data_IF_009024961271
#
_entry.id   IF_009024961271
#
_cell.length_a   1.000
_cell.length_b   1.000
_cell.length_c   1.000
_cell.angle_alpha   90.00
_cell.angle_beta   90.00
_cell.angle_gamma   90.00
#
_symmetry.space_group_name_H-M   'P 1'
#
loop_
_entity.id
_entity.type
_entity.pdbx_description
1 polymer ?
#
# COMPACT_ATOMS: atom_id res chain seq x y z
N UNK A 1 29.64 -28.13 -13.88
CA UNK A 1 30.07 -27.12 -13.35
C UNK A 1 29.05 -25.52 -12.98
N UNK A 2 28.96 -25.56 -11.74
CA UNK A 2 28.03 -24.59 -10.87
C UNK A 2 28.45 -23.49 -11.14
N UNK A 3 27.49 -22.62 -11.82
CA UNK A 3 27.94 -21.04 -12.19
C UNK A 3 27.41 -20.66 -10.68
N UNK A 4 28.81 -20.15 -9.59
CA UNK A 4 28.81 -19.03 -8.72
C UNK A 4 28.92 -18.03 -9.24
N UNK A 5 27.45 -17.18 -9.02
CA UNK A 5 27.04 -15.88 -9.91
C UNK A 5 27.55 -15.04 -8.40
N UNK A 6 28.35 -14.02 -8.02
CA UNK A 6 28.49 -13.29 -6.95
C UNK A 6 27.54 -12.28 -7.09
N UNK A 7 26.56 -12.11 -6.36
CA UNK A 7 25.29 -10.76 -6.60
C UNK A 7 26.35 -9.44 -6.10
N UNK A 8 26.58 -8.68 -7.30
CA UNK A 8 27.20 -7.17 -7.29
C UNK A 8 26.35 -6.53 -7.74
N UNK A 9 26.37 -4.90 -6.67
CA UNK A 9 25.58 -4.04 -7.24
C UNK A 9 26.63 -3.40 -8.19
N UNK A 10 26.06 -3.04 -8.87
CA UNK A 10 26.72 -2.36 -10.36
C UNK A 10 25.92 -0.46 -10.18
N UNK A 11 27.09 0.27 -10.14
CA UNK A 11 26.65 1.21 -9.77
C UNK A 11 26.68 2.20 -10.83
N UNK A 12 25.19 3.25 -10.74
CA UNK A 12 25.30 3.87 -12.35
C UNK A 12 26.10 4.50 -11.92
N UNK A 13 26.60 4.89 -13.67
CA UNK A 13 27.31 5.74 -14.16
C UNK A 13 26.43 7.25 -14.59
N UNK A 14 25.27 7.83 -14.68
CA UNK A 14 24.75 8.53 -15.09
C UNK A 14 23.88 8.72 -13.88
N UNK A 15 23.37 9.83 -13.52
CA UNK A 15 22.08 10.09 -12.11
C UNK A 15 21.50 10.74 -12.46
N UNK A 16 20.19 10.55 -12.83
CA UNK A 16 19.31 11.69 -13.05
C UNK A 16 19.13 12.70 -11.23
N UNK A 17 19.16 14.30 -11.78
CA UNK A 17 19.13 14.90 -10.61
C UNK A 17 17.87 15.69 -10.17
N UNK A 18 16.78 16.21 -11.63
CA UNK A 18 15.80 16.79 -11.87
C UNK A 18 14.98 16.50 -12.82
N UNK A 19 13.67 17.16 -12.29
CA UNK A 19 12.95 16.76 -13.35
C UNK A 19 13.23 17.68 -13.90
N UNK A 20 12.76 17.00 -15.91
CA UNK A 20 13.32 17.87 -16.86
C UNK A 20 14.53 17.31 -17.65
N UNK A 21 15.00 16.30 -17.33
CA UNK A 21 16.31 16.66 -17.07
C UNK A 21 15.87 15.28 -18.51
N UNK A 22 16.94 15.32 -19.43
CA UNK A 22 16.94 14.54 -21.06
C UNK A 22 18.10 13.85 -21.16
N UNK A 23 18.00 12.15 -21.61
CA UNK A 23 19.38 12.00 -21.84
C UNK A 23 18.59 10.72 -23.36
N UNK A 24 19.27 10.84 -23.63
CA UNK A 24 19.64 10.32 -25.03
C UNK A 24 20.33 9.00 -25.10
N UNK A 25 20.09 7.94 -25.79
CA UNK A 25 20.73 6.19 -25.85
C UNK A 25 20.47 5.79 -26.79
N UNK A 26 20.95 5.27 -27.12
CA UNK A 26 20.93 4.83 -28.95
C UNK A 26 19.82 5.49 -29.70
N UNK A 27 19.71 6.55 -29.87
CA UNK A 27 18.68 7.54 -30.50
C UNK A 27 17.31 7.63 -29.37
N UNK A 28 16.94 7.02 -29.04
CA UNK A 28 15.86 7.35 -27.84
C UNK A 28 16.39 8.22 -27.24
N UNK A 29 15.50 8.93 -27.34
CA UNK A 29 15.36 10.66 -26.55
C UNK A 29 14.29 9.85 -24.90
N UNK A 30 14.39 10.30 -23.78
CA UNK A 30 13.99 9.90 -22.80
C UNK A 30 14.28 11.48 -21.74
N UNK A 31 13.00 11.81 -21.57
CA UNK A 31 12.85 13.02 -20.25
C UNK A 31 12.44 12.45 -18.84
N UNK A 32 13.02 13.01 -18.20
CA UNK A 32 12.57 12.08 -16.88
C UNK A 32 11.65 13.35 -15.75
N UNK A 33 10.91 12.91 -14.98
CA UNK A 33 10.06 13.56 -14.07
C UNK A 33 10.67 12.49 -12.66
N UNK A 34 11.43 13.72 -11.67
CA UNK A 34 11.19 13.01 -10.06
C UNK A 34 10.14 12.81 -9.38
N UNK A 35 10.14 12.01 -8.31
CA UNK A 35 8.90 11.36 -8.31
C UNK A 35 9.06 10.64 -6.64
N UNK A 36 10.29 11.61 -5.76
CA UNK A 36 10.66 10.64 -4.42
C UNK A 36 9.95 10.96 -3.55
N UNK A 37 10.06 9.88 -2.82
CA UNK A 37 9.15 9.42 -1.41
C UNK A 37 7.06 9.23 -2.32
N UNK A 38 7.42 8.66 -3.43
CA UNK A 38 6.28 8.03 -3.61
C UNK A 38 6.42 6.13 -3.37
N UNK A 39 6.72 5.37 -4.25
CA UNK A 39 7.06 4.17 -4.43
C UNK A 39 7.96 3.61 -3.74
N UNK A 40 9.02 4.66 -4.34
CA UNK A 40 10.63 4.71 -3.58
C UNK A 40 11.27 6.31 -3.29
N UNK A 41 12.40 5.96 -2.08
CA UNK A 41 12.74 7.34 -2.15
C UNK A 41 13.37 8.02 -3.51
N UNK A 42 13.94 7.47 -4.64
CA UNK A 42 14.47 7.35 -5.63
C UNK A 42 13.90 7.02 -6.90
N UNK A 43 12.80 7.11 -6.67
CA UNK A 43 11.38 7.08 -7.54
C UNK A 43 11.42 8.23 -8.76
N UNK A 44 11.00 7.57 -10.07
CA UNK A 44 10.93 8.72 -11.38
C UNK A 44 9.85 8.04 -12.59
N UNK A 45 9.39 8.83 -13.40
CA UNK A 45 8.75 8.59 -14.74
C UNK A 45 9.71 8.56 -15.68
N UNK A 46 9.47 8.61 -16.87
CA UNK A 46 10.04 8.37 -17.96
C UNK A 46 9.36 9.07 -18.97
N UNK A 47 9.70 9.68 -19.69
CA UNK A 47 8.42 10.31 -21.08
C UNK A 47 9.65 9.58 -22.46
N UNK A 48 8.93 9.75 -23.44
CA UNK A 48 9.39 8.95 -24.59
C UNK A 48 8.87 9.42 -25.70
N UNK A 49 9.30 10.96 -25.81
CA UNK A 49 8.56 12.09 -26.66
C UNK A 49 8.58 11.06 -28.12
N UNK A 50 9.55 10.84 -28.88
CA UNK A 50 9.34 9.90 -29.76
C UNK A 50 7.90 8.92 -30.02
N UNK A 51 7.85 8.22 -29.07
CA UNK A 51 6.86 7.13 -29.13
C UNK A 51 5.65 7.65 -28.13
N UNK A 52 5.38 8.78 -27.90
CA UNK A 52 4.16 9.34 -26.86
C UNK A 52 3.94 8.38 -25.61
N UNK A 53 5.38 7.88 -25.71
CA UNK A 53 4.69 6.77 -24.59
C UNK A 53 5.52 7.13 -23.31
N UNK A 54 4.80 6.76 -21.90
CA UNK A 54 5.22 7.10 -20.69
C UNK A 54 5.09 6.07 -19.63
N UNK A 55 6.47 5.87 -18.98
CA UNK A 55 7.20 4.68 -18.60
C UNK A 55 6.64 5.64 -16.46
N UNK A 56 5.65 4.96 -16.02
CA UNK A 56 4.83 5.81 -14.64
C UNK A 56 5.74 4.87 -13.53
N UNK A 57 7.18 4.02 -13.63
CA UNK A 57 7.48 2.74 -12.88
C UNK A 57 6.74 2.07 -11.95
N UNK A 58 6.25 2.40 -10.82
CA UNK A 58 4.97 2.02 -10.15
C UNK A 58 4.16 3.10 -9.54
N UNK A 59 4.23 3.88 -9.49
CA UNK A 59 3.29 5.32 -9.94
C UNK A 59 1.83 5.31 -10.30
N UNK A 60 1.68 4.50 -10.90
CA UNK A 60 0.43 4.44 -11.89
C UNK A 60 -0.04 3.00 -12.13
N UNK A 61 0.26 2.02 -11.38
CA UNK A 61 -0.01 0.55 -11.38
C UNK A 61 -1.70 0.72 -11.98
N UNK A 62 -1.93 -0.76 -13.04
CA UNK A 62 -3.09 -0.40 -12.87
C UNK A 62 -4.14 -1.03 -11.51
N UNK A 63 -3.90 -0.89 -10.28
CA UNK A 63 -4.03 -1.14 -8.99
C UNK A 63 -4.30 0.03 -7.80
N UNK A 64 -4.83 -0.03 -6.88
CA UNK A 64 -4.20 1.01 -6.01
C UNK A 64 -3.23 -0.04 -5.25
N UNK A 65 -2.15 0.92 -5.46
CA UNK A 65 -0.52 0.76 -4.58
C UNK A 65 -0.41 1.16 -3.21
N UNK A 66 0.27 0.16 -2.53
CA UNK A 66 0.11 0.63 -0.89
C UNK A 66 1.01 1.82 -0.87
N UNK A 67 0.76 2.65 0.51
CA UNK A 67 1.20 3.85 0.66
C UNK A 67 2.24 3.31 2.52
N UNK A 68 2.01 2.09 2.79
CA UNK A 68 2.78 1.09 3.59
C UNK A 68 3.17 -0.09 2.86
N UNK A 69 4.41 -0.19 2.66
CA UNK A 69 4.70 -1.84 2.64
C UNK A 69 4.61 -2.61 4.01
N UNK A 70 4.09 -3.62 3.96
CA UNK A 70 3.84 -4.83 5.08
C UNK A 70 5.40 -5.41 5.47
N UNK A 71 6.01 -5.55 4.40
CA UNK A 71 7.88 -6.36 4.46
C UNK A 71 8.66 -4.86 5.05
N UNK A 72 8.50 -3.92 5.23
CA UNK A 72 8.72 -3.14 5.85
C UNK A 72 9.61 -2.26 4.75
N UNK A 73 9.08 -0.53 5.58
CA UNK A 73 10.00 0.38 4.27
C UNK A 73 9.32 1.82 5.09
N UNK A 74 9.79 2.98 4.53
CA UNK A 74 9.39 4.14 4.81
C UNK A 74 7.79 4.30 4.06
N UNK A 75 7.43 4.79 5.24
CA UNK A 75 5.61 5.36 5.09
C UNK A 75 6.00 6.26 3.87
N UNK A 76 5.07 5.99 2.43
CA UNK A 76 4.97 6.66 1.48
C UNK A 76 4.23 7.77 1.45
N UNK A 77 4.48 8.91 1.25
CA UNK A 77 3.71 10.02 0.68
C UNK A 77 2.93 10.28 -0.17
N UNK A 78 1.64 10.41 0.12
CA UNK A 78 0.59 10.30 -0.47
C UNK A 78 -0.26 11.34 -1.18
N UNK A 79 -0.08 12.65 -0.40
CA UNK A 79 0.08 14.03 -0.83
C UNK A 79 0.77 14.37 -2.40
N UNK A 80 1.86 13.61 -1.79
CA UNK A 80 3.23 14.04 -3.03
C UNK A 80 3.03 13.11 -4.38
N UNK A 81 2.07 12.04 -4.21
CA UNK A 81 2.43 11.04 -4.99
C UNK A 81 1.05 11.84 -5.92
N UNK A 82 -0.10 12.45 -5.36
CA UNK A 82 -1.01 13.08 -6.10
C UNK A 82 -0.62 14.13 -6.82
N UNK A 83 0.35 14.71 -6.23
CA UNK A 83 0.87 15.87 -6.68
C UNK A 83 1.52 15.74 -8.08
N UNK A 84 2.83 14.87 -8.39
CA UNK A 84 3.14 14.17 -9.27
C UNK A 84 2.49 13.70 -10.07
N UNK A 85 1.59 13.16 -10.24
CA UNK A 85 0.50 12.33 -10.78
C UNK A 85 -0.43 13.49 -11.76
N UNK A 86 -0.19 14.55 -11.01
CA UNK A 86 -0.92 15.91 -11.63
C UNK A 86 0.11 16.89 -12.50
N UNK A 87 1.01 16.98 -11.48
CA UNK A 87 2.33 17.82 -12.81
C UNK A 87 2.35 16.45 -13.87
N UNK A 88 2.13 14.98 -13.76
CA UNK A 88 2.60 14.34 -15.06
C UNK A 88 1.47 14.88 -16.15
N UNK A 89 0.13 14.95 -15.46
CA UNK A 89 -0.89 15.49 -16.30
C UNK A 89 -0.94 16.59 -17.32
N UNK A 90 -0.14 17.90 -16.63
CA UNK A 90 0.07 18.88 -16.65
C UNK A 90 1.21 19.02 -17.92
N UNK A 91 2.14 18.21 -17.62
CA UNK A 91 3.01 18.37 -18.77
C UNK A 91 3.28 17.34 -19.70
N UNK A 92 2.62 16.61 -20.35
CA UNK A 92 2.30 15.14 -21.36
C UNK A 92 0.83 14.94 -21.20
N UNK A 93 -0.18 15.34 -20.53
CA UNK A 93 -1.79 14.93 -20.69
C UNK A 93 -2.02 15.31 -21.82
N UNK A 94 -1.46 15.37 -22.37
CA UNK A 94 -1.70 16.39 -24.10
C UNK A 94 -1.26 15.47 -25.12
N UNK A 95 -0.28 15.06 -24.86
CA UNK A 95 0.98 14.38 -25.53
C UNK A 95 0.67 12.74 -25.60
N UNK A 96 0.64 12.24 -24.41
CA UNK A 96 0.75 10.69 -24.50
C UNK A 96 -0.70 10.25 -24.91
N UNK A 97 0.17 8.68 -25.65
CA UNK A 97 -0.55 8.09 -26.46
C UNK A 97 -0.56 6.67 -25.60
N UNK A 98 0.42 6.27 -24.75
CA UNK A 98 0.67 5.28 -24.22
C UNK A 98 0.70 5.45 -22.75
N UNK A 99 1.14 5.00 -21.78
CA UNK A 99 1.53 4.39 -20.39
C UNK A 99 1.52 3.18 -20.32
N UNK A 100 2.89 3.14 -19.54
CA UNK A 100 2.96 1.63 -19.41
C UNK A 100 3.86 2.23 -17.36
N UNK A 101 4.15 0.72 -16.89
CA UNK A 101 4.24 0.37 -15.85
C UNK A 101 5.08 -0.82 -15.13
N UNK A 102 5.71 -1.32 -14.15
CA UNK A 102 6.22 -2.25 -13.80
C UNK A 102 5.29 -3.26 -13.65
N UNK A 103 3.99 -3.15 -13.36
CA UNK A 103 3.18 -4.06 -13.17
C UNK A 103 2.16 -3.93 -13.95
N UNK A 104 1.37 -4.80 -14.18
CA UNK A 104 -0.22 -5.06 -15.43
C UNK A 104 0.65 -4.84 -16.53
N UNK A 105 -0.92 -4.61 -17.78
CA UNK A 105 -0.30 -4.31 -19.28
C UNK A 105 -0.25 -3.19 -18.92
N UNK A 106 0.46 -2.39 -20.25
CA UNK A 106 -0.22 -0.71 -20.93
C UNK A 106 -1.55 -0.37 -21.03
N UNK A 107 -1.72 1.01 -20.72
CA UNK A 107 -3.13 1.41 -21.59
C UNK A 107 -2.59 2.23 -22.45
N UNK A 108 -3.89 2.10 -23.44
CA UNK A 108 -3.74 2.95 -24.83
C UNK A 108 -4.95 3.79 -24.60
N UNK A 109 -4.70 5.11 -25.75
CA UNK A 109 -5.34 6.01 -26.02
C UNK A 109 -5.39 7.08 -25.00
N UNK A 110 -5.40 8.45 -25.81
CA UNK A 110 -4.85 9.60 -24.64
C UNK A 110 -5.72 10.04 -23.98
N UNK A 111 -7.18 10.19 -24.06
CA UNK A 111 -8.37 10.34 -23.52
C UNK A 111 -8.38 8.87 -22.16
N UNK A 112 -7.96 7.52 -22.22
CA UNK A 112 -8.31 6.90 -21.54
C UNK A 112 -6.90 6.91 -20.57
N UNK A 113 -5.62 7.05 -20.75
CA UNK A 113 -4.65 7.61 -19.84
C UNK A 113 -4.59 8.57 -19.09
N UNK A 114 -5.47 9.99 -19.54
CA UNK A 114 -5.38 11.16 -18.99
C UNK A 114 -6.40 10.88 -17.61
N UNK A 115 -8.03 9.87 -18.24
CA UNK A 115 -8.87 9.77 -17.14
C UNK A 115 -8.22 8.92 -15.90
N UNK A 116 -7.00 7.96 -16.50
CA UNK A 116 -6.75 7.31 -15.41
C UNK A 116 -6.02 7.93 -14.59
N UNK A 117 -5.00 8.76 -14.65
CA UNK A 117 -4.61 9.34 -13.83
C UNK A 117 -4.99 10.46 -13.24
N UNK A 118 -6.18 10.89 -13.45
CA UNK A 118 -6.85 11.81 -12.93
C UNK A 118 -7.44 10.91 -11.53
N UNK A 119 -8.22 9.90 -11.96
CA UNK A 119 -8.51 8.93 -10.96
C UNK A 119 -7.77 8.89 -9.81
N UNK A 120 -6.58 8.32 -10.09
CA UNK A 120 -5.39 7.88 -9.48
C UNK A 120 -4.81 9.18 -8.79
N UNK A 121 -4.54 10.52 -8.99
CA UNK A 121 -4.19 11.85 -8.33
C UNK A 121 -5.46 11.33 -7.03
N UNK A 122 -6.60 11.91 -7.25
CA UNK A 122 -7.65 11.84 -7.10
C UNK A 122 -7.82 10.67 -5.76
N UNK A 123 -7.26 9.52 -5.86
CA UNK A 123 -7.57 8.16 -5.26
C UNK A 123 -6.77 8.68 -3.95
N UNK A 124 -5.28 9.11 -4.27
CA UNK A 124 -4.15 9.26 -3.42
C UNK A 124 -4.33 10.93 -2.53
N UNK A 125 -5.22 11.46 -3.32
CA UNK A 125 -5.47 12.98 -2.38
C UNK A 125 -6.54 12.70 -2.26
N UNK A 126 -7.49 11.96 -2.08
CA UNK A 126 -8.70 11.82 -1.55
C UNK A 126 -8.42 11.14 0.23
N UNK A 127 -7.96 9.92 -0.28
CA UNK A 127 -7.27 9.17 1.08
C UNK A 127 -6.46 10.15 1.93
N UNK A 128 -5.46 10.46 1.57
CA UNK A 128 -4.75 11.67 2.13
C UNK A 128 -5.52 12.59 3.14
N UNK A 129 -6.47 13.58 2.31
CA UNK A 129 -7.39 14.36 3.05
C UNK A 129 -8.16 14.12 3.93
N UNK A 130 -8.70 13.09 3.57
CA UNK A 130 -9.74 12.19 4.83
C UNK A 130 -9.19 11.97 5.96
N UNK A 131 -8.31 10.80 5.92
CA UNK A 131 -7.34 10.41 6.70
C UNK A 131 -7.02 11.77 7.65
N UNK A 132 -5.73 12.66 7.16
CA UNK A 132 -5.98 14.19 7.62
C UNK A 132 -7.09 14.74 8.55
N UNK A 133 -7.97 15.26 8.16
CA UNK A 133 -9.48 15.48 8.41
C UNK A 133 -10.00 14.85 9.59
N UNK A 134 -9.73 12.97 9.49
CA UNK A 134 -10.20 12.57 10.59
C UNK A 134 -9.14 12.37 11.92
N UNK A 135 -7.82 12.72 11.42
CA UNK A 135 -6.66 12.84 12.61
C UNK A 135 -7.15 14.01 13.31
N UNK A 136 -7.13 15.00 12.25
CA UNK A 136 -7.65 16.29 13.00
C UNK A 136 -8.81 16.66 14.33
N UNK A 137 -10.29 14.92 13.99
CA UNK A 137 -11.42 15.03 14.81
C UNK A 137 -10.40 14.53 15.98
N UNK A 138 -9.27 13.72 16.05
CA UNK A 138 -8.54 12.94 17.06
C UNK A 138 -9.14 11.63 16.83
N UNK A 139 -9.64 11.01 15.61
CA UNK A 139 -9.33 9.36 15.63
C UNK A 139 -7.99 8.93 15.53
N UNK A 140 -7.65 8.22 15.75
CA UNK A 140 -6.76 6.78 15.56
C UNK A 140 -7.12 6.34 14.25
N UNK A 141 -5.16 5.61 13.97
CA UNK A 141 -5.42 5.13 12.28
C UNK A 141 -6.16 4.00 12.42
N UNK A 142 -6.70 2.94 13.25
CA UNK A 142 -7.70 2.30 13.49
C UNK A 142 -9.27 2.50 13.11
N UNK A 143 -9.53 3.89 14.02
CA UNK A 143 -10.77 4.52 13.39
C UNK A 143 -11.06 5.24 12.16
N UNK A 144 -9.83 5.72 11.71
CA UNK A 144 -10.32 6.34 10.48
C UNK A 144 -10.11 5.06 9.38
N UNK A 145 -9.55 3.83 9.81
CA UNK A 145 -9.64 2.97 8.42
C UNK A 145 -11.09 2.22 8.65
N UNK A 146 -11.98 2.42 9.70
CA UNK A 146 -13.20 1.84 9.50
C UNK A 146 -14.13 2.96 8.85
N UNK A 147 -14.20 4.66 8.96
CA UNK A 147 -14.45 5.46 8.81
C UNK A 147 -15.07 5.83 7.14
N UNK A 148 -13.37 5.68 6.97
CA UNK A 148 -13.10 6.04 5.24
C UNK A 148 -13.92 5.69 4.38
N UNK A 149 -14.53 5.80 3.50
CA UNK A 149 -14.86 5.57 2.29
C UNK A 149 -14.69 6.19 0.92
N UNK A 150 -14.20 5.67 -0.25
CA UNK A 150 -14.55 6.16 -1.45
C UNK A 150 -15.89 6.56 -2.03
N UNK A 151 -15.78 8.10 -2.71
CA UNK A 151 -17.00 8.28 -3.24
C UNK A 151 -17.12 7.58 -4.43
N UNK A 152 -18.16 7.43 -5.09
CA UNK A 152 -18.61 6.28 -6.27
C UNK A 152 -17.43 6.60 -7.49
N UNK A 153 -18.05 7.76 -7.95
CA UNK A 153 -16.94 7.94 -8.95
C UNK A 153 -15.38 7.06 -8.56
N UNK A 154 -14.73 6.94 -7.68
CA UNK A 154 -13.31 6.35 -7.40
C UNK A 154 -13.73 5.07 -6.91
N UNK A 155 -14.38 4.80 -6.52
CA UNK A 155 -15.18 3.31 -5.94
C UNK A 155 -15.58 2.48 -6.69
N UNK A 156 -16.13 2.91 -7.92
CA UNK A 156 -16.50 2.13 -9.41
C UNK A 156 -15.50 2.47 -10.19
N UNK A 157 -14.51 2.73 -10.25
CA UNK A 157 -13.24 2.72 -11.00
C UNK A 157 -12.40 1.52 -10.73
N UNK A 158 -12.57 0.59 -11.28
CA UNK A 158 -11.90 -1.02 -11.46
C UNK A 158 -10.46 -0.87 -10.65
N UNK A 159 -9.07 0.11 -11.75
CA UNK A 159 -8.22 0.49 -10.69
C UNK A 159 -7.70 0.81 -9.77
N UNK A 160 -8.69 1.26 -9.24
CA UNK A 160 -8.89 1.92 -7.57
C UNK A 160 -9.59 1.07 -6.38
N UNK A 161 -9.54 -0.37 -7.01
CA UNK A 161 -9.96 -1.45 -6.49
C UNK A 161 -8.85 -1.80 -4.94
N UNK A 162 -8.94 -1.92 -3.96
CA UNK A 162 -8.22 -2.92 -2.84
C UNK A 162 -7.74 -4.44 -3.56
N UNK A 163 -6.13 -4.08 -4.13
CA UNK A 163 -5.65 -5.44 -4.03
C UNK A 163 -4.20 -5.39 -3.30
N UNK A 164 -3.42 -4.69 -4.05
CA UNK A 164 -1.91 -4.60 -3.62
C UNK A 164 -1.83 -3.52 -2.20
N UNK A 165 -2.56 -2.18 -2.57
CA UNK A 165 -3.36 -1.48 -1.43
C UNK A 165 -4.20 -1.90 -1.40
N UNK A 166 -5.02 -1.54 -0.08
CA UNK A 166 -6.29 -0.76 0.37
C UNK A 166 -6.80 0.32 0.71
N UNK A 167 -7.81 0.96 0.85
CA UNK A 167 -8.22 2.28 1.40
C UNK A 167 -7.89 1.98 2.84
N UNK A 168 -8.69 0.81 3.17
CA UNK A 168 -8.47 0.93 5.23
C UNK A 168 -6.28 0.91 5.80
N UNK A 169 -5.69 0.24 5.00
CA UNK A 169 -4.42 0.52 4.89
C UNK A 169 -4.01 1.10 4.63
N UNK A 170 -3.99 1.97 3.61
CA UNK A 170 -3.52 3.45 3.18
C UNK A 170 -3.93 4.30 4.28
N UNK A 171 -5.09 4.48 4.66
CA UNK A 171 -5.16 5.70 5.65
C UNK A 171 -5.07 5.37 6.92
N UNK A 172 -4.37 4.30 7.23
CA UNK A 172 -3.70 4.01 8.32
C UNK A 172 -2.13 4.19 7.81
N UNK A 173 -1.82 4.13 7.46
CA UNK A 173 -0.27 4.56 6.30
C UNK A 173 0.22 6.07 6.26
N UNK A 174 -1.30 6.45 5.91
CA UNK A 174 -1.21 8.48 6.53
C UNK A 174 -0.93 8.83 7.49
N UNK A 175 -1.91 8.03 8.60
CA UNK A 175 -2.19 8.22 9.87
C UNK A 175 -0.41 8.19 11.02
N UNK A 176 0.24 6.96 10.19
CA UNK A 176 1.29 6.81 10.62
C UNK A 176 2.49 7.37 9.86
N UNK A 177 2.36 7.78 8.82
CA UNK A 177 3.38 9.08 8.07
C UNK A 177 3.43 10.27 9.48
N UNK A 178 2.13 10.88 9.71
CA UNK A 178 2.26 12.47 10.90
C UNK A 178 2.54 11.91 12.18
N UNK A 179 1.42 10.87 12.10
CA UNK A 179 1.43 10.53 13.98
C UNK A 179 2.46 9.39 14.67
N UNK A 180 2.93 8.44 13.78
CA UNK A 180 3.66 7.67 14.05
C UNK A 180 2.73 6.29 14.23
N UNK A 181 3.68 5.52 15.55
CA UNK A 181 2.97 4.36 15.67
C UNK A 181 1.75 4.16 16.57
N UNK A 182 2.23 4.86 17.38
CA UNK A 182 1.12 5.15 18.75
C UNK A 182 0.32 5.65 19.08
N UNK A 183 -0.61 4.76 19.05
CA UNK A 183 -2.32 5.02 19.41
C UNK A 183 -3.28 6.46 20.10
N UNK A 184 -2.50 6.22 20.89
CA UNK A 184 -2.72 7.72 22.03
C UNK A 184 -3.30 6.35 23.40
N UNK A 185 -3.49 5.03 23.22
CA UNK A 185 -3.83 4.42 24.12
C UNK A 185 -2.61 3.84 25.14
N UNK A 186 -2.22 4.54 26.56
CA UNK A 186 -1.28 4.29 27.56
C UNK A 186 -0.66 2.78 27.54
N UNK A 187 -2.07 1.95 27.32
CA UNK A 187 -2.25 0.15 27.28
C UNK A 187 -0.96 0.15 26.63
N UNK A 188 -1.46 0.53 25.34
CA UNK A 188 -0.53 0.35 23.82
C UNK A 188 0.64 0.48 23.89
N UNK A 189 1.61 1.41 25.00
CA UNK A 189 2.78 1.98 25.17
C UNK A 189 4.10 0.99 25.54
N UNK A 190 3.07 0.05 26.47
CA UNK A 190 4.86 -1.19 26.60
C UNK A 190 4.10 -2.30 26.73
N UNK A 191 3.63 -3.29 25.36
CA UNK A 191 2.97 -4.25 25.30
C UNK A 191 4.22 -5.28 25.65
N UNK A 192 3.49 -6.61 26.34
CA UNK A 192 4.20 -7.42 26.21
C UNK A 192 4.33 -8.28 24.70
N UNK A 193 5.56 -9.01 24.19
CA UNK A 193 5.50 -9.64 23.24
C UNK A 193 4.74 -10.69 23.10
N UNK A 194 4.23 -10.75 21.90
CA UNK A 194 3.31 -12.00 21.32
C UNK A 194 3.13 -13.49 22.23
N UNK A 195 4.41 -14.07 22.21
CA UNK A 195 4.74 -14.65 23.20
C UNK A 195 4.76 -15.37 24.30
N UNK A 196 4.99 -13.83 24.88
CA UNK A 196 4.58 -13.87 26.52
C UNK A 196 2.86 -13.76 27.00
N UNK A 197 2.11 -12.47 26.06
CA UNK A 197 1.13 -12.45 25.89
C UNK A 197 -0.21 -13.21 25.52
N UNK A 198 0.30 -14.14 25.09
CA UNK A 198 -0.71 -14.74 24.01
C UNK A 198 -1.30 -16.58 24.80
N UNK A 199 -0.32 -17.05 26.10
CA UNK A 199 -0.71 -17.95 27.27
C UNK A 199 -1.54 -17.21 28.57
N UNK A 200 -1.24 -15.95 28.55
CA UNK A 200 -2.17 -15.21 29.55
C UNK A 200 -3.80 -14.62 29.20
N UNK A 201 -3.45 -14.44 27.73
CA UNK A 201 -5.33 -14.08 27.16
C UNK A 201 -5.63 -15.45 26.84
N UNK A 202 -5.47 -16.81 26.66
CA UNK A 202 -5.79 -18.59 26.54
C UNK A 202 -6.06 -18.36 28.12
N UNK A 203 -5.66 -18.34 28.97
CA UNK A 203 -5.85 -18.49 29.93
C UNK A 203 -7.11 -17.85 30.38
N UNK A 204 -7.37 -16.39 30.51
CA UNK A 204 -8.45 -15.44 30.66
C UNK A 204 -9.52 -16.23 29.97
N UNK A 205 -9.45 -16.21 28.79
CA UNK A 205 -10.45 -16.61 28.08
C UNK A 205 -11.15 -18.24 28.01
N UNK A 206 -10.34 -18.70 29.51
CA UNK A 206 -11.22 -19.99 29.46
C UNK A 206 -10.64 -21.39 28.86
N UNK A 207 -9.26 -21.16 28.34
CA UNK A 207 -8.40 -22.14 28.26
C UNK A 207 -8.42 -22.41 26.92
N UNK A 208 -7.68 -23.10 25.95
CA UNK A 208 -7.61 -23.49 24.49
C UNK A 208 -8.43 -24.04 24.01
N UNK A 209 -9.60 -25.09 24.43
CA UNK A 209 -10.59 -25.94 23.92
C UNK A 209 -11.53 -24.57 23.78
N UNK A 210 -11.39 -24.28 24.97
CA UNK A 210 -13.03 -22.98 25.02
C UNK A 210 -12.92 -21.63 23.69
N UNK A 211 -11.61 -21.31 23.34
CA UNK A 211 -11.78 -20.35 22.93
C UNK A 211 -11.34 -21.08 21.22
N UNK A 212 -10.96 -22.26 20.73
CA UNK A 212 -11.43 -22.68 19.45
C UNK A 212 -12.95 -23.07 18.89
N UNK A 213 -13.78 -23.45 19.84
CA UNK A 213 -15.10 -23.55 19.91
C UNK A 213 -15.71 -22.22 19.77
N UNK A 214 -15.34 -21.24 20.66
CA UNK A 214 -15.81 -19.85 20.40
C UNK A 214 -15.39 -19.41 18.83
N UNK A 215 -13.90 -19.39 18.76
CA UNK A 215 -13.58 -18.46 17.32
C UNK A 215 -14.52 -19.46 16.28
N UNK A 216 -14.66 -21.19 16.39
CA UNK A 216 -15.37 -21.30 15.24
C UNK A 216 -16.88 -21.07 15.47
N UNK A 217 -17.92 -20.46 16.28
CA UNK A 217 -18.86 -19.71 16.56
C UNK A 217 -19.13 -18.49 15.48
N UNK A 218 -18.04 -18.04 15.95
CA UNK A 218 -17.42 -16.45 15.50
C UNK A 218 -17.41 -16.66 13.89
N UNK A 219 -16.33 -17.61 13.68
CA UNK A 219 -16.37 -17.88 12.23
C UNK A 219 -17.57 -18.25 11.30
N UNK A 220 -18.09 -18.86 12.01
CA UNK A 220 -19.83 -19.07 11.34
C UNK A 220 -20.29 -18.64 10.63
N UNK A 221 -20.78 -17.05 12.01
CA UNK A 221 -21.11 -15.68 11.66
C UNK A 221 -20.54 -14.59 10.97
N UNK A 222 -19.22 -15.20 10.62
CA UNK A 222 -19.12 -14.11 9.47
C UNK A 222 -17.81 -13.30 9.94
N UNK A 223 -17.36 -13.35 11.29
CA UNK A 223 -16.88 -12.56 12.46
C UNK A 223 -15.11 -12.70 11.59
N UNK A 224 -14.66 -13.01 10.87
CA UNK A 224 -13.48 -13.25 10.25
C UNK A 224 -12.44 -12.60 11.35
N UNK A 225 -12.63 -11.14 11.14
CA UNK A 225 -11.12 -10.24 11.48
C UNK A 225 -11.15 -10.09 13.14
N UNK A 226 -12.52 -10.39 13.37
CA UNK A 226 -12.25 -10.79 15.44
C UNK A 226 -11.57 -12.37 15.30
N UNK A 227 -12.12 -13.60 14.59
CA UNK A 227 -11.38 -14.87 14.68
C UNK A 227 -10.15 -14.24 14.39
N UNK A 228 -9.23 -13.90 13.74
CA UNK A 228 -8.07 -13.51 13.16
C UNK A 228 -7.05 -12.93 14.89
N UNK A 229 -7.63 -11.65 15.13
CA UNK A 229 -7.25 -11.37 16.93
C UNK A 229 -7.13 -12.04 17.78
N UNK A 230 -7.98 -12.78 17.52
CA UNK A 230 -8.21 -14.11 19.04
C UNK A 230 -7.54 -15.06 18.62
N UNK A 231 -7.71 -15.53 17.25
CA UNK A 231 -6.57 -16.97 17.24
C UNK A 231 -5.09 -16.74 16.81
N UNK A 232 -4.93 -15.37 16.65
CA UNK A 232 -3.25 -15.22 16.27
C UNK A 232 -3.03 -15.56 18.18
N UNK A 233 -3.56 -14.83 19.26
CA UNK A 233 -3.26 -15.42 20.56
C UNK A 233 -2.81 -17.02 20.99
N UNK A 234 -3.62 -17.70 20.13
CA UNK A 234 -4.18 -19.07 20.62
C UNK A 234 -2.28 -19.77 19.41
N UNK A 235 -1.96 -19.62 18.52
CA UNK A 235 -1.22 -19.69 17.79
C UNK A 235 0.28 -19.13 18.64
N UNK A 236 0.18 -18.26 18.94
CA UNK A 236 1.06 -17.85 20.11
C UNK A 236 1.52 -18.56 21.64
N UNK A 237 0.39 -18.38 21.67
CA UNK A 237 0.53 -19.86 23.34
C UNK A 237 0.34 -21.27 23.01
N UNK A 238 0.48 -21.63 21.59
CA UNK A 238 0.78 -23.12 21.61
C UNK A 238 0.88 -23.35 19.78
N UNK A 239 2.17 -22.97 19.42
CA UNK A 239 2.79 -22.83 18.03
C UNK A 239 2.53 -24.21 17.37
N UNK A 240 2.08 -25.73 18.44
CA UNK A 240 2.27 -26.97 18.00
C UNK A 240 0.79 -27.40 17.11
N UNK A 241 -0.48 -26.12 17.54
CA UNK A 241 -1.88 -26.53 17.71
C UNK A 241 -2.07 -26.08 16.52
N UNK A 242 -2.70 -27.49 15.57
CA UNK A 242 -2.77 -27.31 14.08
C UNK A 242 -4.38 -26.48 13.78
N UNK A 243 -5.27 -27.00 14.78
CA UNK A 243 -6.61 -26.72 14.24
C UNK A 243 -6.71 -24.90 14.87
N UNK A 244 -5.65 -24.49 15.88
CA UNK A 244 -5.79 -22.67 15.55
C UNK A 244 -5.10 -22.10 14.74
N UNK A 245 -3.90 -22.69 13.77
CA UNK A 245 -3.22 -22.07 13.06
C UNK A 245 -4.62 -22.40 11.45
N UNK A 246 -4.62 -23.40 11.60
CA UNK A 246 -5.73 -23.84 10.04
C UNK A 246 -7.09 -22.86 10.32
N UNK A 247 -7.69 -22.42 11.61
CA UNK A 247 -8.97 -21.58 11.18
C UNK A 247 -8.07 -19.88 11.37
N UNK A 248 -6.91 -19.76 12.06
CA UNK A 248 -6.46 -18.44 11.44
C UNK A 248 -6.24 -17.89 10.13
N UNK A 249 -5.48 -18.83 9.42
CA UNK A 249 -5.40 -19.05 8.37
C UNK A 249 -6.49 -18.93 7.24
N UNK A 250 -7.91 -19.48 7.70
CA UNK A 250 -9.05 -19.78 7.30
C UNK A 250 -9.66 -18.26 7.43
N UNK A 251 -9.58 -17.36 8.21
CA UNK A 251 -10.28 -15.94 8.71
C UNK A 251 -9.17 -15.51 7.80
N UNK A 252 -8.56 -15.28 7.80
CA UNK A 252 -7.24 -14.56 6.72
C UNK A 252 -7.22 -14.43 5.56
N UNK A 253 -7.78 -15.82 4.99
CA UNK A 253 -8.24 -15.44 3.43
C UNK A 253 -10.00 -14.96 3.14
N UNK A 254 -10.27 -14.67 4.23
CA UNK A 254 -12.11 -14.00 3.82
C UNK A 254 -12.14 -12.52 3.96
#
# INVERSE_FOLDING_TARGET
MLFRSVPSLRIPNHIIKKTGEEVKLDGVSMVFQMTPGTEAPAEMNTWFPQHKALWMAENATNTMHNILTLRGAQVRDALKWSSYLNETIETWGDKVEVKFQSHHWPRWGNASVVDYFKKQRDLYKYTHDQSVRLMNMGYTGEEISEQIKLPPELNNFWPNRGYYGTLRHNSRAVYQRYMGWYNGNPSNLNNLPPEMVGPKYIEFMGGEAEVLKKARASFDKGEYRWVAEVMKHAVFANPNNTDAKELLADALEQ
#
